data_IF_477533748754
#
_entry.id   IF_477533748754
#
_cell.length_a   1.000
_cell.length_b   1.000
_cell.length_c   1.000
_cell.angle_alpha   90.00
_cell.angle_beta   90.00
_cell.angle_gamma   90.00
#
_symmetry.space_group_name_H-M   'P 1'
#
loop_
_entity.id
_entity.type
_entity.pdbx_description
1 polymer ?
#
# COMPACT_ATOMS: atom_id res chain seq x y z
N UNK A 1 -6.40 -10.71 -5.56
CA UNK A 1 -8.01 -10.73 -5.24
C UNK A 1 -8.67 -11.60 -6.29
N UNK A 2 -9.58 -12.53 -5.90
CA UNK A 2 -10.09 -13.64 -6.19
C UNK A 2 -11.34 -13.27 -5.64
N UNK A 3 -12.66 -13.16 -7.28
CA UNK A 3 -13.75 -13.61 -6.71
C UNK A 3 -14.47 -14.16 -8.05
N UNK A 4 -15.98 -14.75 -7.31
CA UNK A 4 -16.45 -16.14 -7.71
C UNK A 4 -17.98 -15.59 -8.32
N UNK A 5 -18.28 -15.64 -9.02
CA UNK A 5 -20.09 -15.65 -9.57
C UNK A 5 -20.53 -17.25 -9.91
N UNK A 6 -21.56 -17.35 -9.26
CA UNK A 6 -22.15 -18.49 -9.09
C UNK A 6 -23.74 -18.58 -8.97
N UNK A 7 -24.56 -19.72 -9.46
CA UNK A 7 -25.36 -20.29 -9.58
C UNK A 7 -26.32 -20.64 -8.39
N UNK A 8 -27.92 -20.24 -8.52
CA UNK A 8 -28.37 -20.16 -6.98
C UNK A 8 -28.28 -21.49 -6.25
N UNK A 9 -28.02 -22.63 -7.21
CA UNK A 9 -27.44 -23.98 -7.01
C UNK A 9 -25.97 -24.21 -6.46
N UNK A 10 -25.20 -23.12 -6.50
CA UNK A 10 -23.92 -22.81 -6.15
C UNK A 10 -22.97 -23.29 -7.63
N UNK A 11 -23.52 -23.60 -8.30
CA UNK A 11 -22.51 -24.09 -9.84
C UNK A 11 -21.48 -23.15 -10.09
N UNK A 12 -20.45 -23.16 -10.31
CA UNK A 12 -19.64 -22.01 -10.67
C UNK A 12 -19.97 -21.61 -12.09
N UNK A 13 -20.31 -20.21 -12.50
CA UNK A 13 -20.20 -19.75 -13.54
C UNK A 13 -18.91 -18.99 -14.18
N UNK A 14 -18.23 -18.23 -13.00
CA UNK A 14 -16.82 -17.25 -13.62
C UNK A 14 -15.85 -17.24 -12.44
N UNK A 15 -15.00 -17.78 -12.45
CA UNK A 15 -13.69 -17.07 -11.57
C UNK A 15 -12.92 -16.37 -12.06
N UNK A 16 -12.65 -15.47 -11.38
CA UNK A 16 -11.42 -13.95 -12.34
C UNK A 16 -10.90 -13.92 -10.95
N UNK A 17 -9.70 -13.66 -11.17
CA UNK A 17 -7.95 -13.93 -10.28
C UNK A 17 -7.42 -12.63 -10.93
N UNK A 18 -6.96 -11.43 -9.58
CA UNK A 18 -6.38 -10.63 -10.11
C UNK A 18 -4.66 -10.42 -9.26
N UNK A 19 -3.58 -10.39 -10.09
CA UNK A 19 -2.42 -10.03 -9.61
C UNK A 19 -1.64 -9.30 -10.51
N UNK A 20 -0.99 -8.44 -9.47
CA UNK A 20 0.22 -7.58 -10.39
C UNK A 20 1.15 -8.46 -10.32
N UNK A 21 1.97 -8.08 -11.67
CA UNK A 21 3.17 -9.29 -12.49
C UNK A 21 4.25 -8.47 -12.14
N UNK A 22 4.67 -7.43 -12.37
CA UNK A 22 5.53 -6.28 -12.19
C UNK A 22 5.14 -5.08 -11.92
N UNK A 23 6.21 -4.11 -12.30
CA UNK A 23 6.24 -2.97 -11.52
C UNK A 23 5.78 -1.61 -12.88
N UNK A 24 4.83 -2.53 -13.80
CA UNK A 24 4.49 -1.53 -15.12
C UNK A 24 3.86 -1.18 -14.85
N UNK A 25 2.35 -0.85 -13.48
CA UNK A 25 1.48 -0.28 -13.22
C UNK A 25 0.50 -1.34 -13.46
N UNK A 26 0.91 -2.56 -14.40
CA UNK A 26 -0.31 -3.07 -14.91
C UNK A 26 -0.81 -3.80 -13.64
N UNK A 27 -1.81 -4.62 -14.25
CA UNK A 27 -2.59 -5.93 -13.42
C UNK A 27 -2.59 -7.04 -14.27
N UNK A 28 -2.88 -8.74 -13.58
CA UNK A 28 -3.32 -9.21 -15.09
C UNK A 28 -4.71 -10.04 -14.10
N UNK A 29 -5.61 -10.30 -15.21
CA UNK A 29 -6.99 -10.99 -14.81
C UNK A 29 -6.58 -12.52 -15.96
N UNK A 30 -6.76 -13.20 -14.63
CA UNK A 30 -7.44 -14.96 -15.27
C UNK A 30 -8.70 -14.38 -15.05
N UNK A 31 -9.46 -15.31 -16.28
CA UNK A 31 -11.04 -15.37 -15.99
C UNK A 31 -11.36 -16.42 -16.85
N UNK A 32 -11.69 -17.60 -15.57
CA UNK A 32 -12.44 -18.77 -15.89
C UNK A 32 -14.03 -18.84 -16.20
N UNK A 33 -14.59 -18.70 -17.49
CA UNK A 33 -15.62 -19.22 -17.49
C UNK A 33 -16.40 -20.26 -17.82
N UNK A 34 -17.79 -20.91 -17.19
CA UNK A 34 -18.43 -22.22 -17.78
C UNK A 34 -18.96 -21.74 -19.49
N UNK A 35 -18.98 -23.04 -20.29
CA UNK A 35 -18.94 -22.54 -21.57
C UNK A 35 -20.23 -23.31 -21.44
N UNK A 36 -20.65 -24.29 -20.55
CA UNK A 36 -21.63 -25.65 -20.55
C UNK A 36 -21.34 -26.80 -19.88
N UNK A 37 -21.74 -28.00 -19.74
CA UNK A 37 -22.15 -28.81 -18.50
C UNK A 37 -20.45 -29.73 -18.46
N UNK A 38 -19.67 -28.92 -17.48
CA UNK A 38 -18.15 -29.53 -17.03
C UNK A 38 -17.33 -29.14 -17.87
N UNK A 39 -17.41 -27.54 -19.10
CA UNK A 39 -16.62 -27.25 -19.62
C UNK A 39 -16.48 -25.46 -19.78
N UNK A 40 -15.23 -25.30 -19.36
CA UNK A 40 -14.31 -23.82 -19.18
C UNK A 40 -13.31 -23.45 -20.23
N UNK A 41 -13.52 -22.50 -20.44
CA UNK A 41 -13.02 -20.91 -21.13
C UNK A 41 -12.29 -20.95 -20.27
N UNK A 42 -10.71 -20.52 -20.60
CA UNK A 42 -9.92 -19.69 -19.90
C UNK A 42 -9.45 -18.61 -20.47
N UNK A 43 -9.21 -17.43 -20.50
CA UNK A 43 -8.49 -16.88 -20.70
C UNK A 43 -7.54 -15.98 -19.53
N UNK A 44 -6.37 -14.95 -20.55
CA UNK A 44 -5.62 -13.93 -19.75
C UNK A 44 -5.78 -12.65 -19.95
N UNK A 45 -5.99 -11.60 -19.20
CA UNK A 45 -6.54 -9.84 -19.73
C UNK A 45 -5.42 -9.32 -19.00
N UNK A 46 -4.48 -8.55 -19.93
CA UNK A 46 -3.71 -7.01 -19.41
C UNK A 46 -4.78 -6.15 -19.32
N UNK A 47 -4.36 -5.56 -17.95
CA UNK A 47 -5.02 -3.76 -17.97
C UNK A 47 -3.90 -3.07 -17.11
N UNK A 48 -4.62 -1.58 -16.77
CA UNK A 48 -3.75 -0.57 -16.02
C UNK A 48 -4.64 -0.81 -14.57
N UNK A 49 -3.93 -0.62 -13.87
CA UNK A 49 -4.29 0.03 -12.68
C UNK A 49 -4.65 1.35 -12.50
N UNK A 50 -5.85 1.73 -12.11
CA UNK A 50 -6.26 2.76 -11.52
C UNK A 50 -5.63 3.49 -9.72
N UNK A 51 -5.39 4.52 -9.98
CA UNK A 51 -4.53 5.11 -8.75
C UNK A 51 -5.68 5.74 -8.04
N UNK A 52 -5.77 5.97 -6.85
CA UNK A 52 -6.56 6.72 -6.11
C UNK A 52 -5.77 7.04 -4.63
N UNK A 53 -6.31 8.06 -3.69
CA UNK A 53 -5.42 8.32 -2.40
C UNK A 53 -6.33 8.25 -1.27
N UNK A 54 -5.82 7.77 -0.20
CA UNK A 54 -6.32 7.71 1.21
C UNK A 54 -5.96 8.01 2.20
N UNK A 55 -6.83 8.65 2.84
CA UNK A 55 -6.01 8.82 4.24
C UNK A 55 -6.39 8.27 5.31
N UNK A 56 -5.70 8.34 6.18
CA UNK A 56 -5.66 6.82 7.18
C UNK A 56 -4.65 7.68 8.36
N UNK A 57 -4.66 7.46 9.75
CA UNK A 57 -3.90 7.61 10.63
C UNK A 57 -4.69 6.64 11.75
N UNK A 58 -3.81 6.61 13.45
CA UNK A 58 -3.93 5.96 14.40
C UNK A 58 -3.41 6.65 15.53
N UNK A 59 -3.27 6.08 16.81
CA UNK A 59 -2.61 6.56 17.94
C UNK A 59 -2.16 4.95 18.25
N UNK A 60 -0.82 5.14 18.89
CA UNK A 60 0.30 4.58 19.10
C UNK A 60 0.14 3.66 20.65
N UNK A 61 -0.51 2.45 21.15
CA UNK A 61 -0.27 2.37 22.04
C UNK A 61 0.83 1.31 22.50
N UNK A 62 1.39 0.43 21.46
CA UNK A 62 2.79 -0.20 21.37
C UNK A 62 3.98 0.26 20.24
N UNK A 63 3.78 0.01 19.39
CA UNK A 63 4.47 0.07 18.02
C UNK A 63 3.55 0.81 16.44
N UNK A 64 4.53 1.13 15.90
CA UNK A 64 3.89 1.94 15.17
C UNK A 64 3.17 0.47 14.21
N UNK A 65 3.90 -0.23 13.43
CA UNK A 65 3.07 -1.67 13.39
C UNK A 65 1.66 -1.87 13.84
N UNK A 66 1.41 -2.14 15.19
CA UNK A 66 0.01 -2.50 15.42
C UNK A 66 -0.66 -1.61 15.52
N UNK A 67 -0.29 -0.25 15.44
CA UNK A 67 -1.16 0.85 15.22
C UNK A 67 -1.29 0.87 13.45
N UNK A 68 -0.89 0.57 12.52
CA UNK A 68 -1.03 0.88 11.11
C UNK A 68 -2.04 -0.38 11.00
N UNK A 69 -2.13 -1.96 11.68
CA UNK A 69 -2.50 -2.97 11.45
C UNK A 69 -3.89 -2.41 11.76
N UNK A 70 -3.89 -1.99 12.86
CA UNK A 70 -5.31 -2.21 13.90
C UNK A 70 -5.93 -0.74 12.62
N UNK A 71 -5.10 -0.16 12.11
CA UNK A 71 -6.24 0.75 11.13
C UNK A 71 -6.34 0.12 9.70
N UNK A 72 -5.95 -1.02 8.98
CA UNK A 72 -6.33 -1.43 7.93
C UNK A 72 -4.91 -0.63 6.76
N UNK A 73 -3.66 -0.03 7.64
CA UNK A 73 -2.64 0.57 6.56
C UNK A 73 -1.61 -0.45 6.31
N UNK A 74 -1.24 -0.34 5.09
CA UNK A 74 -0.86 -1.82 4.40
C UNK A 74 1.14 -1.70 5.31
N UNK A 75 1.64 -2.99 5.23
CA UNK A 75 3.13 -2.69 5.68
C UNK A 75 3.82 -1.64 4.99
N UNK A 76 3.50 -1.78 3.46
CA UNK A 76 4.62 -0.94 2.68
C UNK A 76 4.19 0.50 3.12
N UNK A 77 3.35 0.57 3.05
CA UNK A 77 3.11 2.40 3.73
C UNK A 77 3.67 2.71 5.00
N UNK A 78 3.58 1.68 6.24
CA UNK A 78 4.09 1.97 7.57
C UNK A 78 5.51 2.09 7.24
N UNK A 79 5.77 1.41 6.52
CA UNK A 79 7.63 1.48 6.20
C UNK A 79 8.10 2.54 5.79
N UNK A 80 7.68 3.51 4.68
CA UNK A 80 7.58 4.45 3.93
C UNK A 80 7.61 5.38 5.70
N UNK A 81 6.69 5.58 6.60
CA UNK A 81 6.20 6.62 7.22
C UNK A 81 7.89 6.29 8.31
N UNK A 82 8.45 5.04 8.71
CA UNK A 82 9.02 4.92 9.97
C UNK A 82 10.32 5.75 8.77
N UNK A 83 10.64 5.22 7.34
CA UNK A 83 12.01 5.95 6.92
C UNK A 83 11.63 7.22 6.73
N UNK A 84 10.73 7.68 6.72
CA UNK A 84 10.51 9.26 6.32
C UNK A 84 10.96 9.92 7.93
N UNK A 85 10.90 9.71 8.63
CA UNK A 85 10.63 9.83 10.29
C UNK A 85 12.12 9.95 11.09
N UNK A 86 12.80 8.90 10.42
CA UNK A 86 13.63 7.98 11.02
C UNK A 86 14.32 8.89 11.69
N UNK A 87 15.46 10.01 11.10
CA UNK A 87 16.41 11.56 11.32
C UNK A 87 15.94 11.75 12.86
N UNK A 88 14.38 11.95 12.88
CA UNK A 88 14.08 12.91 13.79
C UNK A 88 12.96 11.54 15.46
N UNK A 89 13.06 10.49 15.10
CA UNK A 89 12.10 9.70 15.56
C UNK A 89 12.77 8.39 15.81
N UNK A 90 13.33 8.04 16.93
CA UNK A 90 13.58 6.54 16.92
C UNK A 90 12.46 5.80 17.26
N UNK A 91 11.73 4.90 16.30
CA UNK A 91 10.57 4.02 16.36
C UNK A 91 11.12 2.97 17.46
N UNK A 92 12.12 2.56 17.69
CA UNK A 92 12.08 1.46 18.90
C UNK A 92 12.45 1.77 20.27
N UNK A 93 12.90 2.97 20.57
CA UNK A 93 13.20 3.76 21.28
C UNK A 93 12.34 4.38 22.34
N UNK A 94 11.59 5.17 21.70
CA UNK A 94 11.27 6.52 21.71
C UNK A 94 9.99 7.14 21.05
N UNK A 95 9.15 6.05 20.72
CA UNK A 95 7.79 6.11 20.61
C UNK A 95 7.09 5.65 22.13
N UNK A 96 5.79 6.37 22.27
CA UNK A 96 5.09 6.53 23.37
C UNK A 96 3.69 6.28 23.09
N UNK A 97 3.22 5.58 24.24
CA UNK A 97 1.78 5.56 24.45
C UNK A 97 1.13 7.04 24.10
N UNK A 98 0.18 6.99 23.06
CA UNK A 98 -0.73 8.27 22.63
C UNK A 98 0.13 8.99 21.99
N UNK A 99 1.11 8.48 21.29
CA UNK A 99 1.71 9.42 20.08
C UNK A 99 1.02 9.22 19.13
N UNK A 100 0.64 9.99 17.91
CA UNK A 100 -0.21 9.81 16.90
C UNK A 100 0.01 10.31 15.56
N UNK A 101 -0.16 9.45 14.30
CA UNK A 101 -0.35 10.02 12.72
C UNK A 101 -1.49 10.21 11.80
N UNK A 102 -1.12 10.34 10.60
CA UNK A 102 -1.80 10.04 9.66
C UNK A 102 -0.96 10.53 8.33
N UNK A 103 -1.44 9.79 7.50
CA UNK A 103 -0.98 9.92 6.53
C UNK A 103 -1.61 9.57 4.82
N UNK A 104 -1.46 10.66 3.90
CA UNK A 104 -2.01 10.37 2.78
C UNK A 104 -1.22 9.18 1.76
N UNK A 105 -2.05 8.18 1.50
CA UNK A 105 -0.70 7.36 0.44
C UNK A 105 -1.69 7.16 -0.76
N UNK A 106 -1.01 6.83 -1.96
CA UNK A 106 -1.78 6.12 -3.44
C UNK A 106 -2.44 4.73 -2.93
N UNK A 107 -3.45 4.04 -3.26
CA UNK A 107 -3.60 2.98 -3.81
C UNK A 107 -4.01 2.57 -5.23
N UNK A 108 -3.22 1.43 -5.53
CA UNK A 108 -3.52 1.35 -6.75
C UNK A 108 -4.46 -0.02 -6.80
N UNK A 109 -5.44 0.30 -7.71
CA UNK A 109 -6.78 0.06 -7.76
C UNK A 109 -7.04 -0.94 -9.17
N UNK A 110 -7.43 -2.39 -9.00
CA UNK A 110 -7.91 -3.11 -10.48
C UNK A 110 -9.17 -3.38 -9.92
N UNK A 111 -10.06 -2.88 -11.00
CA UNK A 111 -11.45 -2.88 -11.35
C UNK A 111 -11.93 -2.83 -9.79
N UNK A 112 -12.10 -1.46 -9.41
CA UNK A 112 -12.42 -0.64 -8.28
C UNK A 112 -12.30 -0.99 -6.76
N UNK A 113 -11.24 -2.15 -6.59
CA UNK A 113 -10.50 -2.74 -5.84
C UNK A 113 -9.29 -2.88 -5.80
N UNK A 114 -8.71 -2.36 -3.99
CA UNK A 114 -7.26 -1.75 -4.28
C UNK A 114 -6.40 -3.54 -4.26
N UNK A 115 -5.71 -3.55 -4.56
CA UNK A 115 -4.69 -4.31 -5.05
C UNK A 115 -3.75 -4.45 -4.40
N UNK A 116 -2.84 -3.19 -4.64
CA UNK A 116 -1.84 -2.65 -3.59
C UNK A 116 -1.67 -1.07 -3.32
N UNK A 117 -0.43 -0.84 -2.93
CA UNK A 117 -0.11 0.59 -2.26
C UNK A 117 1.04 1.03 -3.12
N UNK A 118 1.22 2.72 -2.84
CA UNK A 118 1.97 3.24 -3.66
C UNK A 118 2.91 4.04 -2.60
N UNK A 119 2.89 5.45 -3.26
CA UNK A 119 3.89 6.43 -2.42
C UNK A 119 3.04 7.27 -1.59
N UNK A 120 3.63 6.94 -0.36
CA UNK A 120 3.25 8.29 0.92
C UNK A 120 2.81 9.32 -0.04
N UNK A 121 1.78 10.09 0.26
CA UNK A 121 1.88 11.66 -0.44
C UNK A 121 2.14 12.68 0.35
N UNK A 122 2.06 12.34 1.76
CA UNK A 122 1.78 13.62 3.05
C UNK A 122 1.94 12.61 4.24
N UNK A 123 2.42 12.82 5.29
CA UNK A 123 2.58 12.55 6.30
C UNK A 123 2.43 13.19 7.57
N UNK A 124 2.06 12.68 9.22
CA UNK A 124 1.99 13.84 9.82
C UNK A 124 2.53 12.63 11.12
N UNK A 125 3.58 12.90 11.64
CA UNK A 125 3.77 12.23 13.18
C UNK A 125 4.04 13.05 14.58
N UNK A 126 3.15 12.82 15.34
CA UNK A 126 3.19 13.26 16.11
C UNK A 126 3.94 12.53 17.95
N UNK A 127 5.08 12.79 18.21
CA UNK A 127 6.19 11.99 18.66
C UNK A 127 6.58 12.83 20.23
N UNK A 128 5.86 12.60 21.28
CA UNK A 128 6.41 13.01 22.86
C UNK A 128 5.81 14.87 22.40
N UNK A 129 4.57 15.02 21.77
CA UNK A 129 4.23 16.10 21.88
C UNK A 129 4.52 17.38 20.39
N UNK A 130 5.87 16.55 19.85
CA UNK A 130 6.43 17.20 18.70
C UNK A 130 5.88 17.10 17.31
N UNK A 131 5.39 17.69 16.01
CA UNK A 131 4.80 17.51 15.27
C UNK A 131 6.08 17.21 14.15
N UNK A 132 5.66 16.29 13.30
CA UNK A 132 6.71 16.00 12.48
C UNK A 132 5.93 16.07 11.04
N UNK A 133 6.22 16.63 9.88
CA UNK A 133 5.20 16.50 8.68
C UNK A 133 6.43 16.70 7.44
N UNK A 134 5.69 15.67 6.79
CA UNK A 134 6.54 15.68 5.10
C UNK A 134 5.56 15.66 4.18
N UNK A 135 5.85 16.00 3.19
CA UNK A 135 5.03 15.95 1.78
C UNK A 135 6.15 15.70 0.64
N UNK A 136 5.40 15.18 -0.16
CA UNK A 136 6.16 14.30 -1.34
C UNK A 136 5.88 15.64 -2.08
N UNK A 137 6.70 16.22 -3.41
CA UNK A 137 6.77 16.73 -4.21
C UNK A 137 7.72 16.57 -5.69
N UNK A 138 7.44 16.67 -6.71
CA UNK A 138 8.03 16.44 -7.81
C UNK A 138 7.78 17.36 -8.68
N UNK A 139 8.89 18.10 -9.51
CA UNK A 139 8.75 18.99 -10.44
C UNK A 139 8.18 18.65 -11.67
N UNK A 140 7.14 19.32 -11.92
CA UNK A 140 6.62 18.61 -13.79
C UNK A 140 7.89 18.75 -14.59
N UNK A 141 8.94 19.16 -14.49
CA UNK A 141 9.94 18.73 -15.82
C UNK A 141 11.10 17.91 -14.67
N UNK A 142 11.24 17.25 -13.65
CA UNK A 142 11.73 16.79 -13.03
C UNK A 142 11.57 15.06 -12.97
N UNK A 143 12.52 14.44 -13.46
CA UNK A 143 12.41 13.18 -13.25
C UNK A 143 12.39 12.00 -12.37
N UNK A 144 12.83 12.90 -11.16
CA UNK A 144 12.58 12.00 -9.54
C UNK A 144 12.04 13.34 -8.40
N UNK A 145 11.37 12.86 -7.92
CA UNK A 145 10.68 13.48 -6.58
C UNK A 145 10.98 13.38 -5.31
N UNK A 146 10.99 13.96 -4.25
CA UNK A 146 11.37 13.95 -2.92
C UNK A 146 10.37 14.83 -2.17
N UNK A 147 10.73 14.22 -0.86
CA UNK A 147 10.21 15.04 1.03
C UNK A 147 10.49 15.92 1.36
N UNK A 148 9.61 16.97 1.47
CA UNK A 148 9.98 18.09 2.29
C UNK A 148 9.24 18.65 3.41
N UNK A 149 9.73 19.40 4.52
CA UNK A 149 9.15 19.39 5.67
C UNK A 149 8.10 20.85 4.58
N UNK A 150 6.96 20.93 5.28
CA UNK A 150 6.06 22.06 5.31
C UNK A 150 7.01 23.66 5.00
N UNK A 151 7.98 23.61 5.54
CA UNK A 151 8.55 24.86 5.24
C UNK A 151 9.85 24.95 4.17
N UNK A 152 9.40 23.97 3.52
CA UNK A 152 10.11 23.86 2.66
C UNK A 152 12.09 22.72 2.56
N UNK A 153 12.14 22.72 3.26
CA UNK A 153 13.59 21.86 3.92
C UNK A 153 13.38 20.58 3.31
N UNK A 154 14.29 19.93 2.52
CA UNK A 154 14.63 19.07 1.96
C UNK A 154 14.70 17.90 2.91
N UNK A 155 13.85 16.83 2.84
CA UNK A 155 14.17 15.27 4.40
C UNK A 155 15.21 14.36 3.19
N UNK A 156 16.67 14.51 3.21
CA UNK A 156 17.38 14.47 2.13
C UNK A 156 17.38 12.73 2.67
N UNK A 157 17.08 11.94 3.77
CA UNK A 157 17.45 10.95 4.27
C UNK A 157 16.44 10.31 4.06
N UNK A 158 15.14 10.41 3.61
CA UNK A 158 13.90 10.03 3.23
C UNK A 158 13.88 9.65 1.33
N UNK A 159 15.10 9.59 0.77
CA UNK A 159 14.91 8.53 -0.48
C UNK A 159 14.68 7.51 -0.30
N UNK A 160 13.40 7.47 -0.45
CA UNK A 160 12.90 6.07 -0.49
C UNK A 160 13.33 5.31 -1.69
N UNK A 161 13.50 4.32 -1.40
CA UNK A 161 13.18 3.39 -2.89
C UNK A 161 12.04 3.32 -3.60
N UNK A 162 12.07 3.22 -4.90
CA UNK A 162 10.71 3.66 -5.56
C UNK A 162 9.89 2.57 -4.83
N UNK A 163 8.28 2.24 -4.79
CA UNK A 163 7.41 2.07 -4.14
C UNK A 163 7.07 0.56 -4.66
N UNK A 164 7.86 -0.06 -5.43
CA UNK A 164 8.25 -1.66 -5.86
C UNK A 164 8.76 -2.04 -5.09
N UNK A 165 10.05 -1.97 -4.28
CA UNK A 165 11.19 -2.25 -3.95
C UNK A 165 10.29 -2.42 -2.24
N UNK A 166 9.55 -1.96 -1.85
CA UNK A 166 8.43 -2.35 -0.72
C UNK A 166 7.87 -2.99 -1.07
N UNK A 167 7.13 -3.38 -2.27
CA UNK A 167 5.94 -4.49 -2.50
C UNK A 167 7.04 -5.62 -2.23
N UNK A 168 8.03 -5.86 -2.84
CA UNK A 168 9.00 -7.55 -2.37
C UNK A 168 9.14 -7.62 -1.16
N UNK A 169 9.12 -6.81 0.05
CA UNK A 169 9.59 -7.00 1.41
C UNK A 169 8.29 -7.66 2.22
N UNK A 170 7.20 -7.56 1.15
CA UNK A 170 6.10 -8.12 2.13
C UNK A 170 5.29 -9.59 1.37
N UNK A 171 6.63 -10.29 0.67
CA UNK A 171 5.54 -11.09 0.19
C UNK A 171 6.32 -12.44 0.40
N UNK A 172 7.43 -12.13 1.59
CA UNK A 172 7.45 -13.28 2.40
C UNK A 172 6.46 -13.73 3.08
N UNK A 173 5.01 -14.58 2.80
CA UNK A 173 4.21 -15.97 3.14
C UNK A 173 5.14 -16.52 3.31
N UNK A 174 4.95 -16.71 4.69
CA UNK A 174 5.42 -17.52 5.39
C UNK A 174 4.18 -18.47 6.46
N UNK A 175 3.78 -19.51 6.14
CA UNK A 175 3.22 -19.99 6.75
C UNK A 175 3.98 -20.56 8.06
N UNK A 176 3.10 -20.04 8.44
CA UNK A 176 2.94 -21.13 9.88
C UNK A 176 2.39 -22.27 10.02
N UNK A 177 2.64 -23.41 9.85
CA UNK A 177 1.94 -24.53 10.12
C UNK A 177 2.36 -24.44 11.77
N UNK A 178 0.66 -24.12 12.37
CA UNK A 178 0.48 -24.18 13.76
C UNK A 178 0.34 -25.96 13.98
#
# INVERSE_FOLDING_TARGET
SVSTETTDDHRLVRLTVRWVPDDSGNFRRLIVERTGDNKFATRIETAKMTTSSRLSGGIIQSSLFAATDASNIPDAVAVQVAELFSGNIDFRRSLRKGDRFSVVYETLEADGEPLSSGRVLSAEFVNNGKTHQAVWFQESNATKGAYYTLDGESMRRAYLASPVEFSRVTSGFKMRLH
#
